data_IF_032748964662
#
_entry.id   IF_032748964662
#
_cell.length_a   1.000
_cell.length_b   1.000
_cell.length_c   1.000
_cell.angle_alpha   90.00
_cell.angle_beta   90.00
_cell.angle_gamma   90.00
#
_symmetry.space_group_name_H-M   'P 1'
#
loop_
_entity.id
_entity.type
_entity.pdbx_description
1 polymer ?
#
# COMPACT_ATOMS: atom_id res chain seq x y z
N UNK A 1 24.38 15.99 2.22
CA UNK A 1 24.47 15.00 1.45
C UNK A 1 23.67 14.23 2.60
N UNK A 2 22.74 13.32 1.72
CA UNK A 2 21.50 12.52 1.90
C UNK A 2 22.05 11.35 2.55
N UNK A 3 21.77 10.88 3.73
CA UNK A 3 22.43 9.55 4.12
C UNK A 3 21.32 8.48 3.73
N UNK A 4 22.26 7.94 2.93
CA UNK A 4 21.10 6.66 2.36
C UNK A 4 20.79 5.54 3.62
N UNK A 5 19.55 5.20 4.07
CA UNK A 5 19.11 3.99 4.71
C UNK A 5 19.81 2.93 4.52
N UNK A 6 20.72 2.79 5.90
CA UNK A 6 20.96 1.12 5.42
C UNK A 6 20.02 -0.03 5.15
N UNK A 7 20.30 -0.89 4.32
CA UNK A 7 19.63 -1.92 3.43
C UNK A 7 18.60 -2.59 4.56
N UNK A 8 19.24 -3.36 5.64
CA UNK A 8 18.54 -3.49 6.33
C UNK A 8 17.12 -2.87 7.07
N UNK A 9 17.61 -1.15 7.37
CA UNK A 9 16.26 -0.42 7.56
C UNK A 9 15.04 -0.59 6.19
N UNK A 10 15.26 -0.22 5.33
CA UNK A 10 14.67 -0.45 4.09
C UNK A 10 13.79 -1.69 4.22
N UNK A 11 14.49 -2.98 4.48
CA UNK A 11 14.10 -4.27 4.81
C UNK A 11 12.98 -4.18 5.61
N UNK A 12 13.58 -3.69 6.52
CA UNK A 12 12.53 -3.69 7.71
C UNK A 12 11.33 -3.03 7.42
N UNK A 13 11.74 -1.95 7.40
CA UNK A 13 10.70 -1.14 6.63
C UNK A 13 9.51 -1.73 5.91
N UNK A 14 10.02 -2.17 4.87
CA UNK A 14 9.33 -2.66 3.61
C UNK A 14 8.30 -3.99 4.50
N UNK A 15 8.97 -5.31 5.69
CA UNK A 15 8.63 -5.70 5.99
C UNK A 15 7.34 -5.69 6.53
N UNK A 16 7.43 -4.32 7.57
CA UNK A 16 6.25 -3.73 8.13
C UNK A 16 5.01 -3.09 7.09
N UNK A 17 5.33 -2.36 6.15
CA UNK A 17 4.59 -2.32 5.09
C UNK A 17 3.86 -3.67 4.29
N UNK A 18 4.23 -4.87 4.19
CA UNK A 18 4.02 -5.59 3.75
C UNK A 18 2.86 -6.67 4.92
N UNK A 19 3.21 -6.05 5.68
CA UNK A 19 2.76 -7.36 7.32
C UNK A 19 1.46 -6.81 7.26
N UNK A 20 1.33 -4.65 7.36
CA UNK A 20 -0.12 -4.31 7.37
C UNK A 20 -0.56 -4.37 6.07
N UNK A 21 -0.30 -4.00 5.38
CA UNK A 21 -0.61 -4.49 3.84
C UNK A 21 -1.85 -6.21 3.95
N UNK A 22 -0.73 -7.07 4.29
CA UNK A 22 -1.73 -8.39 4.44
C UNK A 22 -2.86 -8.51 5.32
N UNK A 23 -2.42 -7.92 6.70
CA UNK A 23 -3.49 -7.89 7.74
C UNK A 23 -4.94 -7.07 7.69
N UNK A 24 -5.00 -6.12 6.92
CA UNK A 24 -6.01 -5.35 6.64
C UNK A 24 -6.48 -5.67 5.12
N UNK A 25 -6.20 -6.71 4.23
CA UNK A 25 -6.24 -7.18 2.88
C UNK A 25 -6.84 -8.48 2.80
N UNK A 26 -6.14 -9.53 4.06
CA UNK A 26 -6.72 -10.57 4.05
C UNK A 26 -8.63 -10.80 4.29
N UNK A 27 -9.07 -9.95 5.82
CA UNK A 27 -10.23 -9.92 5.79
C UNK A 27 -10.94 -9.58 5.10
N UNK A 28 -10.69 -8.53 4.20
CA UNK A 28 -11.45 -7.57 3.01
C UNK A 28 -11.41 -8.15 1.83
N UNK A 29 -10.36 -9.15 1.65
CA UNK A 29 -10.70 -10.11 0.64
C UNK A 29 -11.79 -11.04 0.79
N UNK A 30 -12.05 -11.69 2.09
CA UNK A 30 -12.87 -12.20 1.70
C UNK A 30 -14.58 -12.57 2.24
N UNK A 31 -14.71 -11.03 2.50
CA UNK A 31 -15.81 -10.31 1.28
C UNK A 31 -16.30 -10.61 0.20
N UNK A 32 -17.56 -10.61 -0.06
CA UNK A 32 -17.99 -11.19 -1.22
C UNK A 32 -18.12 -10.15 -1.78
N UNK A 33 -18.20 -8.79 -1.24
CA UNK A 33 -18.32 -7.34 -1.96
C UNK A 33 -17.30 -7.38 -2.71
N UNK A 34 -15.96 -7.54 -2.22
CA UNK A 34 -14.62 -7.18 -2.88
C UNK A 34 -14.62 -8.03 -4.25
N UNK A 35 -15.62 -8.99 -4.43
CA UNK A 35 -15.28 -10.18 -5.64
C UNK A 35 -16.05 -10.18 -7.11
N UNK A 36 -17.23 -9.78 -6.37
CA UNK A 36 -18.35 -8.74 -6.88
C UNK A 36 -18.21 -7.47 -7.68
N UNK A 37 -18.06 -6.22 -6.70
CA UNK A 37 -16.99 -4.93 -7.21
C UNK A 37 -15.83 -5.75 -8.23
N UNK A 38 -15.03 -6.03 -7.93
CA UNK A 38 -13.38 -6.19 -8.99
C UNK A 38 -13.85 -6.96 -9.91
N UNK A 39 -14.73 -7.70 -10.24
CA UNK A 39 -15.50 -7.70 -11.59
C UNK A 39 -16.18 -7.52 -12.45
N UNK A 40 -17.34 -6.31 -11.72
CA UNK A 40 -18.69 -5.62 -11.84
C UNK A 40 -18.12 -4.22 -11.88
N UNK A 41 -17.24 -3.86 -11.84
CA UNK A 41 -16.73 -2.05 -11.82
C UNK A 41 -16.62 -1.60 -12.80
N UNK A 42 -17.41 -0.78 -13.10
CA UNK A 42 -16.95 -0.12 -14.76
C UNK A 42 -15.48 0.82 -14.21
N UNK A 43 -14.61 1.08 -15.03
CA UNK A 43 -13.41 1.43 -15.30
C UNK A 43 -13.02 2.93 -14.83
N UNK A 44 -13.88 3.56 -15.33
CA UNK A 44 -14.05 4.81 -14.35
C UNK A 44 -13.91 4.67 -12.65
N UNK A 45 -15.05 3.49 -12.11
CA UNK A 45 -15.16 3.63 -10.82
C UNK A 45 -13.71 2.97 -10.18
N UNK A 46 -13.19 2.12 -10.60
CA UNK A 46 -11.98 1.74 -10.26
C UNK A 46 -10.86 3.20 -10.35
N UNK A 47 -11.06 3.69 -11.63
CA UNK A 47 -9.91 4.87 -11.43
C UNK A 47 -10.06 5.77 -10.38
N UNK A 48 -11.69 6.35 -10.35
CA UNK A 48 -12.00 6.78 -9.05
C UNK A 48 -11.50 6.47 -7.61
N UNK A 49 -11.99 4.67 -7.52
CA UNK A 49 -11.54 4.00 -6.40
C UNK A 49 -9.64 4.32 -6.05
N UNK A 50 -8.91 4.12 -7.08
CA UNK A 50 -7.16 4.51 -7.37
C UNK A 50 -7.04 5.76 -6.90
N UNK A 51 -6.94 7.19 -7.44
CA UNK A 51 -7.06 8.22 -7.50
C UNK A 51 -7.87 8.72 -5.61
N UNK A 52 -8.76 8.13 -4.92
CA UNK A 52 -9.01 8.46 -4.08
C UNK A 52 -8.37 7.92 -2.76
N UNK A 53 -7.88 6.62 -2.90
CA UNK A 53 -6.79 6.20 -2.74
C UNK A 53 -5.69 6.54 -2.24
N UNK A 54 -5.23 6.70 -3.39
CA UNK A 54 -3.86 7.90 -3.42
C UNK A 54 -3.99 9.31 -2.90
N UNK A 55 -5.05 9.88 -2.93
CA UNK A 55 -5.42 10.83 -2.34
C UNK A 55 -5.47 10.67 -0.09
N UNK A 56 -6.01 9.78 -0.29
CA UNK A 56 -6.08 8.97 1.41
C UNK A 56 -4.42 8.56 1.98
N UNK A 57 -3.50 8.15 0.92
CA UNK A 57 -2.30 7.84 1.06
C UNK A 57 -1.71 9.12 1.60
N UNK A 58 -1.39 10.05 0.64
CA UNK A 58 -1.17 11.49 0.39
C UNK A 58 -1.28 12.43 1.68
N UNK A 59 -2.71 12.11 2.30
CA UNK A 59 -3.41 12.88 2.88
C UNK A 59 -2.59 12.15 4.66
N UNK A 60 -2.83 10.95 4.61
CA UNK A 60 -2.11 10.13 5.59
C UNK A 60 -0.72 10.54 6.05
N UNK A 61 0.16 10.09 4.96
CA UNK A 61 1.88 10.69 4.52
C UNK A 61 2.11 12.22 4.98
N UNK A 62 1.21 12.82 4.71
CA UNK A 62 1.31 14.66 4.97
C UNK A 62 0.65 14.62 6.94
N UNK A 63 -0.06 13.88 7.18
CA UNK A 63 -0.94 14.20 8.28
C UNK A 63 0.33 13.35 9.88
N UNK A 64 0.94 12.27 9.19
CA UNK A 64 2.04 11.37 9.96
C UNK A 64 3.13 12.78 9.86
N UNK A 65 3.60 12.84 9.10
CA UNK A 65 4.77 13.64 8.43
C UNK A 65 4.17 15.46 9.15
N UNK A 66 3.81 15.59 10.63
CA UNK A 66 3.46 16.61 11.22
C UNK A 66 4.38 16.66 12.04
N UNK A 67 5.98 15.71 12.09
CA UNK A 67 7.27 16.35 12.40
C UNK A 67 8.05 17.41 11.43
N UNK A 68 8.06 18.26 10.92
CA UNK A 68 8.91 19.22 10.82
C UNK A 68 9.77 19.48 9.18
N UNK A 69 10.16 18.32 9.01
CA UNK A 69 10.39 18.41 7.81
C UNK A 69 10.92 17.53 6.48
N UNK A 70 9.22 16.98 6.12
CA UNK A 70 8.94 16.05 5.41
C UNK A 70 8.53 17.02 4.18
N UNK A 71 8.62 17.31 3.21
CA UNK A 71 8.60 17.59 1.86
C UNK A 71 7.72 17.19 0.62
N UNK A 72 6.96 17.99 0.01
CA UNK A 72 5.47 17.50 -0.56
C UNK A 72 5.96 16.37 -1.38
N UNK A 73 7.05 16.43 -1.85
CA UNK A 73 7.65 15.34 -3.12
C UNK A 73 8.18 14.09 -1.83
N UNK A 74 8.41 13.77 -1.31
CA UNK A 74 8.57 12.74 -0.37
C UNK A 74 7.51 12.43 0.33
N UNK A 75 6.47 12.77 0.57
CA UNK A 75 5.04 12.30 0.64
C UNK A 75 4.40 12.07 -0.30
N UNK A 76 4.88 12.15 -1.79
CA UNK A 76 3.94 11.98 -2.87
C UNK A 76 4.59 10.23 -3.42
N UNK A 77 6.01 10.39 -2.83
CA UNK A 77 7.37 9.26 -3.31
C UNK A 77 6.23 8.37 -2.70
N UNK A 78 6.33 8.03 -1.14
CA UNK A 78 5.62 7.37 -0.57
C UNK A 78 4.36 7.04 -0.26
N UNK A 79 3.52 7.86 -0.84
CA UNK A 79 1.91 7.32 -1.70
C UNK A 79 2.40 6.56 -2.57
N UNK A 80 3.04 6.96 -3.92
CA UNK A 80 2.99 6.14 -4.86
C UNK A 80 3.83 4.70 -4.75
N UNK A 81 4.29 4.57 -3.42
CA UNK A 81 5.16 3.31 -2.99
C UNK A 81 4.48 2.10 -2.39
N UNK A 82 3.43 2.83 -1.41
CA UNK A 82 2.69 2.16 -0.81
C UNK A 82 1.35 1.54 -1.80
N UNK A 83 0.77 2.42 -2.96
CA UNK A 83 0.34 2.08 -3.55
C UNK A 83 0.55 0.96 -4.36
N UNK A 84 1.68 1.09 -4.94
CA UNK A 84 2.20 0.29 -5.75
C UNK A 84 2.59 -1.49 -4.83
N UNK A 85 2.95 -1.34 -3.82
CA UNK A 85 3.48 -2.39 -3.15
C UNK A 85 1.96 -2.61 -2.68
N UNK A 86 1.08 -2.25 -2.47
CA UNK A 86 -0.59 -2.77 -2.26
C UNK A 86 -1.02 -3.35 -3.37
N UNK A 87 -0.86 -2.81 -4.87
CA UNK A 87 -1.08 -3.46 -5.90
C UNK A 87 -0.67 -4.75 -6.16
N UNK A 88 0.59 -5.28 -5.54
CA UNK A 88 1.77 -5.78 -6.37
C UNK A 88 1.35 -6.72 -5.16
N UNK A 89 1.26 -6.66 -3.71
CA UNK A 89 0.64 -8.01 -2.98
C UNK A 89 -0.63 -8.41 -3.75
N UNK A 90 -1.26 -7.30 -3.74
CA UNK A 90 -2.60 -7.88 -4.36
C UNK A 90 -2.94 -8.66 -4.96
N UNK A 91 -2.10 -8.24 -6.58
CA UNK A 91 -1.93 -9.43 -7.69
C UNK A 91 -1.36 -10.70 -7.40
N UNK A 92 -0.07 -10.32 -6.03
CA UNK A 92 0.36 -11.94 -6.13
C UNK A 92 -0.74 -12.73 -5.13
N UNK A 93 -1.44 -12.03 -3.77
CA UNK A 93 -1.90 -12.88 -3.28
C UNK A 93 -3.32 -13.45 -4.13
N UNK A 94 -3.66 -12.75 -5.11
CA UNK A 94 -5.00 -13.12 -6.16
C UNK A 94 -4.79 -14.44 -6.93
N UNK A 95 -3.10 -14.17 -7.29
CA UNK A 95 -2.80 -15.11 -8.27
C UNK A 95 -2.55 -16.41 -7.08
N UNK A 96 -1.93 -16.22 -5.87
CA UNK A 96 -1.44 -17.75 -4.73
C UNK A 96 -3.47 -18.06 -4.56
N UNK A 97 -4.58 -17.18 -4.86
CA UNK A 97 -5.66 -18.11 -4.66
C UNK A 97 -6.40 -18.61 -5.99
N UNK A 98 -5.76 -18.55 -7.03
CA UNK A 98 -5.67 -19.01 -8.41
C UNK A 98 -6.95 -18.33 -8.94
N UNK A 99 -7.37 -16.91 -8.72
CA UNK A 99 -8.58 -15.77 -9.06
C UNK A 99 -8.42 -14.99 -9.84
N UNK A 100 -6.56 -14.80 -9.91
CA UNK A 100 -6.33 -14.43 -11.39
C UNK A 100 -5.72 -15.41 -12.20
N UNK A 101 -5.66 -15.85 -13.30
CA UNK A 101 -4.58 -16.77 -13.84
C UNK A 101 -5.40 -16.72 -15.30
N UNK A 102 -4.94 -17.72 -16.10
CA UNK A 102 -5.25 -18.42 -17.37
C UNK A 102 -6.59 -18.50 -18.13
N UNK A 103 -7.91 -18.42 -17.16
CA UNK A 103 -9.18 -18.71 -17.22
C UNK A 103 -9.46 -17.53 -16.76
N UNK A 104 -9.45 -16.44 -16.13
CA UNK A 104 -9.75 -14.89 -16.16
C UNK A 104 -9.34 -14.41 -16.98
N UNK A 105 -9.79 -13.26 -17.39
CA UNK A 105 -10.19 -12.19 -18.55
C UNK A 105 -9.19 -11.27 -17.71
N UNK A 106 -8.28 -10.54 -18.75
CA UNK A 106 -7.49 -9.58 -18.04
C UNK A 106 -7.87 -8.11 -17.58
N UNK A 107 -9.39 -7.87 -17.39
CA UNK A 107 -10.16 -7.28 -17.31
C UNK A 107 -10.55 -7.28 -16.06
N UNK A 108 -11.02 -8.88 -15.68
CA UNK A 108 -11.12 -9.19 -14.45
C UNK A 108 -10.15 -9.22 -13.70
N UNK A 109 -9.16 -9.48 -13.86
CA UNK A 109 -7.86 -9.37 -13.24
C UNK A 109 -7.47 -7.78 -12.95
N UNK A 110 -7.71 -7.32 -13.53
CA UNK A 110 -7.41 -5.80 -13.46
C UNK A 110 -8.27 -5.48 -11.96
N UNK A 111 -9.56 -5.51 -12.10
CA UNK A 111 -10.28 -4.91 -11.67
C UNK A 111 -10.07 -5.24 -10.02
N UNK A 112 -9.94 -6.93 -10.00
CA UNK A 112 -9.64 -7.58 -8.67
C UNK A 112 -8.80 -6.73 -8.14
N UNK A 113 -7.51 -6.69 -8.75
CA UNK A 113 -6.11 -6.36 -8.40
C UNK A 113 -6.27 -4.72 -7.78
N UNK A 114 -7.12 -3.99 -8.60
CA UNK A 114 -7.66 -2.55 -7.71
C UNK A 114 -8.02 -2.84 -6.95
N UNK A 115 -9.61 -3.38 -7.06
CA UNK A 115 -10.14 -3.32 -5.76
C UNK A 115 -9.46 -3.83 -4.66
N UNK A 116 -8.92 -4.89 -4.69
CA UNK A 116 -7.93 -5.48 -3.55
C UNK A 116 -6.61 -4.28 -2.95
N UNK A 117 -6.64 -4.04 -4.14
CA UNK A 117 -5.03 -3.19 -4.23
C UNK A 117 -5.13 -1.90 -3.41
N UNK A 118 -6.20 -1.57 -3.38
CA UNK A 118 -6.71 -0.23 -2.69
C UNK A 118 -7.11 -0.26 -1.03
N UNK A 119 -7.15 -1.35 -0.89
CA UNK A 119 -7.77 -1.47 1.01
C UNK A 119 -5.89 -2.00 0.74
N UNK A 120 -5.58 -2.73 0.23
CA UNK A 120 -4.02 -3.37 0.84
C UNK A 120 -3.34 -2.41 0.99
N UNK A 121 -3.07 -1.25 0.11
CA UNK A 121 -2.44 -0.26 0.23
C UNK A 121 -2.72 0.75 1.19
N UNK A 122 -3.30 1.04 1.84
CA UNK A 122 -4.28 1.33 3.07
C UNK A 122 -3.08 0.86 4.09
N UNK A 123 -3.18 -0.95 4.18
CA UNK A 123 -3.04 -1.66 5.28
C UNK A 123 -1.00 -1.51 5.14
N UNK A 124 -1.09 -1.36 4.02
CA UNK A 124 0.84 -0.99 3.86
C UNK A 124 1.36 -0.07 4.79
N UNK A 125 0.31 1.18 4.05
CA UNK A 125 0.95 2.73 5.06
C UNK A 125 0.48 2.81 6.19
N UNK A 126 -0.54 2.06 6.95
CA UNK A 126 -0.72 2.14 8.34
C UNK A 126 0.43 0.86 9.24
N UNK A 127 0.80 -0.07 7.98
CA UNK A 127 1.73 -1.09 8.82
C UNK A 127 3.20 0.19 8.73
N UNK A 128 3.43 0.28 8.01
CA UNK A 128 5.18 1.00 7.97
C UNK A 128 4.84 2.10 9.36
N UNK A 129 3.84 2.93 9.18
CA UNK A 129 3.96 3.79 10.27
C UNK A 129 4.10 3.40 11.65
N UNK A 130 2.74 2.18 11.90
CA UNK A 130 2.59 1.59 13.30
C UNK A 130 3.55 0.97 13.60
N UNK A 131 3.71 -0.23 12.79
CA UNK A 131 5.17 -0.92 13.25
C UNK A 131 6.30 -0.54 13.68
N UNK A 132 6.49 0.17 12.63
CA UNK A 132 7.69 1.66 12.58
C UNK A 132 8.01 2.11 13.77
N UNK A 133 7.20 2.83 14.67
CA UNK A 133 6.94 3.58 15.63
C UNK A 133 8.44 2.75 16.97
N UNK A 134 8.93 2.03 16.92
CA UNK A 134 9.60 1.88 17.79
C UNK A 134 11.23 1.45 17.80
N UNK A 135 11.23 1.85 16.52
CA UNK A 135 12.94 2.12 16.02
C UNK A 135 13.76 3.46 16.68
N UNK A 136 14.52 3.52 17.75
CA UNK A 136 14.92 4.88 18.08
C UNK A 136 15.65 5.01 16.97
N UNK A 137 15.06 6.42 16.45
CA UNK A 137 15.56 7.25 15.19
C UNK A 137 17.28 7.83 16.27
N UNK A 138 18.39 6.94 15.63
CA UNK A 138 19.57 7.62 16.50
C UNK A 138 19.53 8.70 16.15
N UNK A 139 19.61 9.68 16.73
CA UNK A 139 20.17 11.39 16.97
C UNK A 139 21.65 11.04 16.85
N UNK A 140 21.44 11.61 15.50
CA UNK A 140 23.27 12.18 15.60
C UNK A 140 23.65 12.75 16.40
N UNK A 141 24.79 12.07 16.57
CA UNK A 141 25.65 12.06 17.61
C UNK A 141 26.34 13.76 17.06
N UNK A 142 25.88 15.09 18.39
CA UNK A 142 26.64 16.27 18.37
C UNK A 142 28.05 15.82 18.76
N UNK A 143 29.17 15.81 17.53
CA UNK A 143 30.32 16.43 17.32
C UNK A 143 31.21 15.62 18.47
#
# INVERSE_FOLDING_TARGET
>A
MVDRPSIKESIQEYSRGVAGGLLFSLPVLYTMEVWVHGVTASPARLAIGLVATFGLLCLYNAYAGLRENHTRTEILIDSVEELGIGLALSAGVLALLGRIGPQSTLIEGIGLTITQGCTTAIGVSVGTAQLGADTPQREGTPS
#
